data_IF_140911043615
#
_entry.id   IF_140911043615
#
_cell.length_a   1.000
_cell.length_b   1.000
_cell.length_c   1.000
_cell.angle_alpha   90.00
_cell.angle_beta   90.00
_cell.angle_gamma   90.00
#
_symmetry.space_group_name_H-M   'P 1'
#
loop_
_entity.id
_entity.type
_entity.pdbx_description
1 polymer ?
#
# COMPACT_ATOMS: atom_id res chain seq x y z
N UNK A 1 1.65 8.75 -11.35
CA UNK A 1 2.74 10.01 -11.99
C UNK A 1 3.43 9.75 -12.91
N UNK A 2 3.40 10.94 -13.73
CA UNK A 2 3.97 10.89 -15.03
C UNK A 2 5.22 11.30 -14.77
N UNK A 3 6.49 10.87 -15.70
CA UNK A 3 7.56 11.43 -15.75
C UNK A 3 8.65 12.67 -15.32
N UNK A 4 7.73 13.77 -16.13
CA UNK A 4 7.79 15.03 -15.99
C UNK A 4 7.58 15.36 -14.61
N UNK A 5 6.94 14.66 -13.95
CA UNK A 5 6.32 15.36 -12.45
C UNK A 5 7.36 14.69 -11.68
N UNK A 6 7.78 13.39 -11.71
CA UNK A 6 8.93 13.13 -11.02
C UNK A 6 10.35 13.61 -11.11
N UNK A 7 10.71 14.15 -12.19
CA UNK A 7 12.09 14.62 -12.37
C UNK A 7 11.45 15.99 -11.56
N UNK A 8 10.65 16.54 -11.86
CA UNK A 8 9.89 18.36 -11.23
C UNK A 8 10.45 18.03 -10.04
N UNK A 9 10.09 16.88 -9.14
CA UNK A 9 10.08 16.56 -7.57
C UNK A 9 11.09 16.02 -7.29
N UNK A 10 12.50 15.68 -8.12
CA UNK A 10 13.98 15.88 -7.99
C UNK A 10 14.32 17.05 -8.25
N UNK A 11 14.40 17.82 -8.54
CA UNK A 11 14.73 19.25 -9.36
C UNK A 11 14.40 19.78 -7.89
N UNK A 12 13.28 19.74 -7.28
CA UNK A 12 13.19 20.70 -5.57
C UNK A 12 13.67 19.61 -4.93
N UNK A 13 14.12 18.76 -4.86
CA UNK A 13 15.55 18.32 -3.94
C UNK A 13 15.22 17.38 -2.74
N UNK A 14 13.40 16.79 -3.58
CA UNK A 14 12.81 15.72 -2.48
C UNK A 14 13.47 14.21 -2.90
N UNK A 15 14.29 13.74 -1.88
CA UNK A 15 15.10 12.20 -1.65
C UNK A 15 14.06 10.83 -1.38
N UNK A 16 12.81 11.16 -1.19
CA UNK A 16 12.00 10.37 -1.07
C UNK A 16 10.72 10.65 -1.67
N UNK A 17 10.23 10.04 -2.59
CA UNK A 17 9.24 10.25 -4.17
C UNK A 17 8.41 9.15 -3.96
N UNK A 18 7.16 9.01 -3.28
CA UNK A 18 6.43 7.52 -3.63
C UNK A 18 5.74 7.62 -4.94
N UNK A 19 5.79 6.05 -5.78
CA UNK A 19 5.19 6.13 -7.05
C UNK A 19 4.36 4.68 -6.29
N UNK A 20 3.03 5.07 -6.61
CA UNK A 20 1.23 4.46 -6.70
C UNK A 20 0.68 4.25 -7.87
N UNK A 21 -0.07 3.54 -7.79
CA UNK A 21 -1.16 3.33 -8.43
C UNK A 21 -2.34 3.02 -7.46
N UNK A 22 -3.49 3.24 -7.75
CA UNK A 22 -4.37 2.49 -7.35
C UNK A 22 -5.24 1.51 -8.67
N UNK A 23 -5.29 0.66 -7.99
CA UNK A 23 -6.29 -0.80 -8.94
C UNK A 23 -7.61 -1.16 -7.89
N UNK A 24 -8.48 -1.56 -8.93
CA UNK A 24 -10.15 -1.64 -7.91
C UNK A 24 -9.86 -3.86 -8.45
N UNK A 25 -10.15 -3.57 -6.98
CA UNK A 25 -10.10 -5.17 -6.50
C UNK A 25 -11.22 -5.53 -5.68
N UNK A 26 -11.75 -6.73 -6.75
CA UNK A 26 -13.33 -6.79 -5.83
C UNK A 26 -13.49 -7.49 -5.10
N UNK A 27 -12.77 -9.13 -5.19
CA UNK A 27 -13.14 -10.30 -4.56
C UNK A 27 -11.88 -10.59 -3.49
N UNK A 28 -10.89 -10.15 -3.44
CA UNK A 28 -10.04 -10.62 -2.95
C UNK A 28 -10.15 -9.36 -1.36
N UNK A 29 -9.89 -9.98 0.26
CA UNK A 29 -10.03 -9.68 1.15
C UNK A 29 -8.47 -9.10 1.12
N UNK A 30 -8.27 -8.49 2.49
CA UNK A 30 -7.04 -7.50 2.36
C UNK A 30 -6.02 -9.05 3.04
N UNK A 31 -6.56 -10.10 3.71
CA UNK A 31 -5.51 -10.71 3.94
C UNK A 31 -5.01 -12.15 2.74
N UNK A 32 -6.28 -12.17 1.99
CA UNK A 32 -6.32 -12.68 0.25
C UNK A 32 -5.08 -11.69 -0.31
N UNK A 33 -4.98 -10.96 -0.55
CA UNK A 33 -4.01 -10.35 -1.24
C UNK A 33 -2.37 -10.37 -0.85
N UNK A 34 -2.64 -10.08 1.07
CA UNK A 34 -1.17 -10.61 1.45
C UNK A 34 -0.86 -11.79 1.55
N UNK A 35 -1.54 -13.10 1.43
CA UNK A 35 -1.05 -14.56 0.65
C UNK A 35 -0.34 -14.42 -0.64
N UNK A 36 -0.87 -13.30 -1.02
CA UNK A 36 -1.14 -13.79 -2.79
C UNK A 36 0.45 -12.90 -3.19
N UNK A 37 0.57 -11.73 -2.52
CA UNK A 37 1.86 -10.39 -2.60
C UNK A 37 2.98 -11.03 -1.86
N UNK A 38 3.28 -11.05 -0.76
CA UNK A 38 3.95 -10.76 0.33
C UNK A 38 4.05 -12.00 1.20
N UNK A 39 3.76 -13.22 1.18
CA UNK A 39 3.77 -14.36 2.26
C UNK A 39 4.88 -14.55 2.50
N UNK A 40 6.52 -14.10 2.94
CA UNK A 40 7.45 -14.26 2.45
C UNK A 40 8.87 -13.71 3.89
N UNK A 41 9.67 -14.42 3.78
CA UNK A 41 10.63 -13.83 5.22
C UNK A 41 10.70 -12.19 4.94
N UNK A 42 10.53 -11.81 6.33
CA UNK A 42 10.11 -9.95 6.49
C UNK A 42 9.49 -9.24 5.73
N UNK A 43 8.41 -9.63 5.52
CA UNK A 43 6.83 -9.53 5.40
C UNK A 43 6.10 -9.09 6.50
N UNK A 44 4.94 -8.22 6.40
CA UNK A 44 4.13 -7.77 7.51
C UNK A 44 2.93 -7.66 6.70
N UNK A 45 1.92 -7.78 7.29
CA UNK A 45 0.36 -7.35 7.59
C UNK A 45 -0.38 -6.74 8.38
N UNK A 46 -0.60 -5.56 8.41
CA UNK A 46 -0.99 -4.59 9.77
C UNK A 46 -2.68 -4.50 9.34
N UNK A 47 -3.44 -5.34 10.00
CA UNK A 47 -5.15 -4.57 9.88
C UNK A 47 -5.41 -4.24 10.92
N UNK A 48 -6.03 -3.14 11.14
CA UNK A 48 -6.87 -2.36 12.19
C UNK A 48 -7.91 -3.44 12.47
N UNK A 49 -8.58 -3.37 13.50
CA UNK A 49 -10.07 -3.26 14.56
C UNK A 49 -10.76 -2.44 15.21
N UNK A 50 -11.38 -1.37 14.90
CA UNK A 50 -12.12 -0.69 15.71
C UNK A 50 -13.07 -0.97 16.56
N UNK A 51 -13.03 -1.60 18.11
CA UNK A 51 -14.22 -1.82 18.76
C UNK A 51 -14.21 -3.74 19.46
N UNK A 52 -13.49 -4.17 18.41
CA UNK A 52 -13.74 -5.41 17.88
C UNK A 52 -14.32 -5.95 17.00
N UNK A 53 -15.49 -4.98 16.65
CA UNK A 53 -16.50 -5.41 15.82
C UNK A 53 -16.51 -4.43 14.24
N UNK A 54 -15.48 -3.45 14.32
CA UNK A 54 -15.90 -2.58 12.76
C UNK A 54 -14.17 -2.83 12.50
N UNK A 55 -13.98 -3.40 10.99
CA UNK A 55 -12.83 -3.38 10.69
C UNK A 55 -12.29 -1.61 10.22
N UNK A 56 -10.71 -1.38 10.02
CA UNK A 56 -10.32 -0.49 10.25
C UNK A 56 -10.22 0.33 8.56
N UNK A 57 -10.44 1.15 8.19
CA UNK A 57 -10.38 1.41 6.66
C UNK A 57 -9.56 1.16 5.61
N UNK A 58 -8.56 1.25 6.22
CA UNK A 58 -7.31 0.84 5.45
C UNK A 58 -6.25 -0.76 6.11
N UNK A 59 -5.73 -1.49 5.40
CA UNK A 59 -4.56 -2.65 5.51
C UNK A 59 -4.08 -2.43 5.09
N UNK A 60 -2.08 -2.37 5.82
CA UNK A 60 -1.19 -2.55 5.03
C UNK A 60 -0.42 -3.88 4.80
N UNK A 61 0.57 -4.05 3.65
CA UNK A 61 1.27 -5.11 3.57
C UNK A 61 2.65 -4.51 3.09
N UNK A 62 3.20 -4.91 3.46
CA UNK A 62 4.89 -5.13 2.89
C UNK A 62 5.73 -6.09 3.49
#
# INVERSE_FOLDING_TARGET
>A
MEKSEFTGLIEQGFNHIPFSREIVVDTDTALSLYLKLANSPYSYFLESVQGGEKWGRYSFIG
#
